data_IF_766106526004
#
_entry.id   IF_766106526004
#
_cell.length_a   1.000
_cell.length_b   1.000
_cell.length_c   1.000
_cell.angle_alpha   90.00
_cell.angle_beta   90.00
_cell.angle_gamma   90.00
#
_symmetry.space_group_name_H-M   'P 1'
#
loop_
_entity.id
_entity.type
_entity.pdbx_description
1 polymer ?
#
# COMPACT_ATOMS: atom_id res chain seq x y z
N UNK A 1 -14.78 20.28 9.14
CA UNK A 1 -14.37 19.24 8.28
C UNK A 1 -13.78 19.32 7.74
N UNK A 2 -12.83 18.39 7.60
CA UNK A 2 -11.13 18.75 7.16
C UNK A 2 -11.25 18.37 5.72
N UNK A 3 -10.91 18.71 4.70
CA UNK A 3 -10.90 18.64 3.35
C UNK A 3 -9.66 17.37 2.97
N UNK A 4 -9.88 16.37 2.43
CA UNK A 4 -9.26 15.12 1.90
C UNK A 4 -8.34 15.85 0.25
N UNK A 5 -7.47 16.40 0.01
CA UNK A 5 -6.66 16.75 -1.32
C UNK A 5 -5.50 15.52 -1.70
N UNK A 6 -5.32 15.30 -2.57
CA UNK A 6 -5.16 14.04 -3.57
C UNK A 6 -3.65 14.92 -4.31
N UNK A 7 -2.57 15.22 -4.29
CA UNK A 7 -1.59 15.82 -5.77
C UNK A 7 -1.30 14.97 -6.05
N UNK A 8 -0.96 14.74 -7.15
CA UNK A 8 -0.67 13.82 -8.58
C UNK A 8 0.80 15.04 -9.12
N UNK A 9 1.43 14.24 -9.01
CA UNK A 9 2.91 14.79 -9.59
C UNK A 9 3.21 13.94 -10.61
N UNK A 10 2.95 13.81 -11.64
CA UNK A 10 3.62 12.95 -13.28
C UNK A 10 5.37 12.52 -13.48
N UNK A 11 5.25 11.79 -12.77
CA UNK A 11 6.78 10.90 -13.18
C UNK A 11 7.18 10.84 -14.50
N UNK A 12 7.82 10.92 -15.29
CA UNK A 12 7.99 11.21 -17.00
C UNK A 12 9.10 9.64 -16.74
N UNK A 13 8.19 8.79 -16.42
CA UNK A 13 8.69 7.17 -16.79
C UNK A 13 8.67 6.59 -18.19
N UNK A 14 9.68 6.96 -19.41
CA UNK A 14 9.54 6.58 -20.54
C UNK A 14 9.01 5.13 -20.90
N UNK A 15 7.80 5.05 -21.56
CA UNK A 15 7.51 3.58 -21.97
C UNK A 15 5.86 3.37 -21.46
N UNK A 16 5.08 3.18 -22.24
CA UNK A 16 3.50 2.89 -22.70
C UNK A 16 2.71 2.10 -21.81
N UNK A 17 3.17 1.68 -20.54
CA UNK A 17 2.68 1.38 -19.70
C UNK A 17 0.93 0.61 -19.59
N UNK A 18 0.77 -0.48 -19.80
CA UNK A 18 -0.87 -0.53 -20.05
C UNK A 18 -1.83 0.26 -18.84
N UNK A 19 -2.13 0.96 -18.99
CA UNK A 19 -2.31 2.37 -17.78
C UNK A 19 -3.61 1.87 -17.20
N UNK A 20 -3.93 0.97 -16.27
CA UNK A 20 -4.92 0.21 -15.45
C UNK A 20 -5.03 0.96 -14.55
N UNK A 21 -6.25 1.62 -14.52
CA UNK A 21 -6.28 2.87 -13.44
C UNK A 21 -6.69 2.48 -12.26
N UNK A 22 -6.36 2.44 -10.82
CA UNK A 22 -6.56 1.79 -9.84
C UNK A 22 -7.71 2.23 -9.57
N UNK A 23 -9.27 1.62 -9.35
CA UNK A 23 -10.61 2.12 -8.59
C UNK A 23 -10.75 1.88 -7.60
N UNK A 24 -11.44 3.02 -6.60
CA UNK A 24 -12.05 2.22 -5.39
C UNK A 24 -13.35 3.06 -5.58
N UNK A 25 -14.46 2.17 -5.01
CA UNK A 25 -15.44 2.60 -4.96
C UNK A 25 -15.94 2.12 -3.70
N UNK A 26 -17.14 2.86 -2.81
CA UNK A 26 -17.64 2.79 -1.59
C UNK A 26 -16.95 2.25 -0.40
N UNK A 27 -15.23 3.15 -0.59
CA UNK A 27 -14.52 2.75 0.71
C UNK A 27 -14.97 2.87 1.78
N UNK A 28 -15.07 2.05 2.84
CA UNK A 28 -15.45 2.29 4.33
C UNK A 28 -14.32 1.47 4.96
N UNK A 29 -13.48 2.04 5.12
CA UNK A 29 -12.47 1.60 6.34
C UNK A 29 -12.22 3.30 7.56
N UNK A 30 -12.39 2.37 8.99
CA UNK A 30 -12.69 3.02 9.83
C UNK A 30 -13.48 4.38 9.41
N UNK A 31 -12.90 5.66 9.33
CA UNK A 31 -13.61 7.18 9.81
C UNK A 31 -14.05 7.38 7.78
N UNK A 32 -13.84 6.30 7.54
CA UNK A 32 -14.18 6.50 5.45
C UNK A 32 -15.90 6.45 5.25
N UNK A 33 -15.89 7.30 4.77
CA UNK A 33 -17.79 7.22 5.15
C UNK A 33 -17.79 6.63 3.35
N UNK A 34 -17.54 5.89 2.92
CA UNK A 34 -17.95 5.40 1.50
C UNK A 34 -17.20 6.19 0.13
N UNK A 35 -15.87 6.19 0.07
CA UNK A 35 -15.32 7.15 -0.40
C UNK A 35 -14.96 6.39 -1.84
N UNK A 36 -14.99 7.32 -2.97
CA UNK A 36 -14.45 6.74 -4.57
C UNK A 36 -13.95 7.59 -4.78
N UNK A 37 -12.59 6.77 -5.39
CA UNK A 37 -11.42 7.76 -5.69
C UNK A 37 -11.10 7.14 -6.93
N UNK A 38 -10.33 7.37 -8.01
CA UNK A 38 -9.71 6.74 -9.35
C UNK A 38 -8.24 7.08 -8.99
N UNK A 39 -7.29 6.62 -9.28
CA UNK A 39 -5.68 6.93 -9.37
C UNK A 39 -5.36 6.21 -10.59
N UNK A 40 -4.41 6.81 -11.25
CA UNK A 40 -3.60 6.54 -12.22
C UNK A 40 -2.08 5.81 -11.95
N UNK A 41 -1.99 4.80 -12.15
CA UNK A 41 -0.52 4.06 -12.02
C UNK A 41 0.80 4.48 -12.17
N UNK A 42 1.59 4.53 -11.52
CA UNK A 42 3.03 4.96 -12.12
C UNK A 42 3.08 7.06 -12.08
N UNK A 43 2.30 7.16 -11.10
CA UNK A 43 2.43 8.31 -10.96
C UNK A 43 2.89 8.52 -9.11
N UNK A 44 3.42 10.00 -8.46
CA UNK A 44 3.66 9.99 -7.40
C UNK A 44 2.46 10.86 -6.85
N UNK A 45 1.56 9.78 -6.30
CA UNK A 45 0.42 10.19 -5.49
C UNK A 45 0.50 10.57 -3.99
N UNK A 46 0.00 12.03 -3.85
CA UNK A 46 -0.06 12.48 -2.50
C UNK A 46 -0.97 12.62 -1.74
N UNK A 47 -0.99 11.70 -0.94
CA UNK A 47 -2.58 11.40 0.08
C UNK A 47 -2.32 13.40 1.29
N UNK A 48 -2.68 14.09 1.04
CA UNK A 48 -2.88 15.37 1.91
C UNK A 48 -3.90 15.16 2.61
N UNK A 49 -4.27 16.13 3.94
CA UNK A 49 -5.09 16.83 4.83
C UNK A 49 -4.73 16.88 6.02
N UNK A 50 -5.97 17.28 7.08
CA UNK A 50 -5.53 17.50 8.70
C UNK A 50 -5.61 15.83 9.28
N UNK A 51 -5.00 16.34 10.42
CA UNK A 51 -5.13 15.02 11.36
C UNK A 51 -6.03 14.34 11.24
N UNK A 52 -6.42 12.74 11.06
CA UNK A 52 -8.01 12.22 11.53
C UNK A 52 -8.52 12.14 10.38
N UNK A 53 -8.00 13.26 9.24
CA UNK A 53 -8.53 12.70 8.24
C UNK A 53 -9.22 11.40 7.16
N UNK A 54 -8.67 10.34 7.49
CA UNK A 54 -8.58 9.02 6.67
C UNK A 54 -7.81 9.16 6.21
N UNK A 55 -6.61 9.74 5.99
CA UNK A 55 -4.95 9.65 4.97
C UNK A 55 -4.84 8.04 5.26
N UNK A 56 -4.35 8.01 6.54
CA UNK A 56 -3.39 6.44 6.84
C UNK A 56 -4.54 5.46 6.26
N UNK A 57 -5.96 5.79 6.68
CA UNK A 57 -6.65 4.33 6.31
C UNK A 57 -7.04 4.10 4.95
N UNK A 58 -7.00 5.10 4.19
CA UNK A 58 -6.93 5.03 3.04
C UNK A 58 -5.59 4.20 2.27
N UNK A 59 -4.09 4.65 2.86
CA UNK A 59 -3.25 4.60 2.53
C UNK A 59 -2.53 2.95 2.59
N UNK A 60 -2.69 2.96 4.27
CA UNK A 60 -2.69 1.60 4.61
C UNK A 60 -3.39 1.02 4.86
N UNK A 61 -5.05 0.80 5.15
CA UNK A 61 -5.88 0.08 5.83
C UNK A 61 -6.91 -0.25 4.42
N UNK A 62 -6.53 0.21 3.56
CA UNK A 62 -7.25 -0.05 2.52
C UNK A 62 -6.54 -0.36 1.51
N UNK A 63 -5.90 0.79 0.63
CA UNK A 63 -4.80 0.14 -0.74
C UNK A 63 -3.73 -0.79 -0.25
N UNK A 64 -2.87 -0.62 0.30
CA UNK A 64 -1.59 -1.44 0.85
C UNK A 64 -2.36 -3.15 1.68
N UNK A 65 -3.69 -2.97 2.38
CA UNK A 65 -3.82 -4.46 2.78
C UNK A 65 -4.48 -5.07 1.86
N UNK A 66 -5.11 -4.70 0.99
CA UNK A 66 -5.45 -4.85 -0.23
C UNK A 66 -4.78 -5.56 -1.62
N UNK A 67 -3.85 -4.61 -1.71
CA UNK A 67 -3.05 -5.05 -2.56
C UNK A 67 -1.76 -6.49 -1.61
N UNK A 68 -1.99 -6.25 -0.32
CA UNK A 68 -0.88 -7.36 -0.25
C UNK A 68 -2.14 -8.74 0.36
N UNK A 69 -3.35 -8.80 0.30
CA UNK A 69 -4.40 -9.76 0.42
C UNK A 69 -4.48 -10.48 -0.95
N UNK A 70 -4.51 -9.84 -1.50
CA UNK A 70 -4.77 -10.44 -3.71
C UNK A 70 -3.29 -10.74 -3.91
N UNK A 71 -2.31 -10.24 -2.96
CA UNK A 71 -0.88 -10.89 -3.51
C UNK A 71 -0.78 -12.44 -3.19
N UNK A 72 -1.25 -12.76 -1.47
CA UNK A 72 -1.45 -13.63 -0.89
C UNK A 72 -2.11 -14.63 -2.05
N UNK A 73 -3.52 -14.24 -1.84
CA UNK A 73 -4.29 -15.29 -2.88
C UNK A 73 -3.32 -15.52 -4.18
N UNK A 74 -2.89 -15.34 -4.85
CA UNK A 74 -1.83 -15.68 -6.13
C UNK A 74 -0.93 -16.74 -5.59
N UNK A 75 -0.19 -16.68 -3.97
CA UNK A 75 0.20 -17.89 -3.71
C UNK A 75 0.07 -19.11 -3.60
N UNK A 76 0.95 -20.34 -3.81
CA UNK A 76 0.16 -21.54 -3.58
C UNK A 76 -0.56 -22.26 -2.40
N UNK A 77 -1.03 -22.75 -2.14
CA UNK A 77 -2.10 -23.12 -1.31
C UNK A 77 -1.14 -23.36 -0.03
N UNK A 78 -0.03 -24.40 -0.35
CA UNK A 78 1.44 -24.77 0.74
C UNK A 78 1.93 -23.34 1.75
N UNK A 79 2.25 -22.50 0.41
CA UNK A 79 2.46 -21.20 1.52
C UNK A 79 1.75 -20.36 2.15
N UNK A 80 0.09 -20.14 2.04
CA UNK A 80 -0.63 -19.98 2.31
C UNK A 80 -1.03 -20.28 3.69
N UNK A 81 -0.69 -21.56 4.35
CA UNK A 81 -0.71 -22.16 5.45
C UNK A 81 -0.14 -21.54 6.85
N UNK A 82 1.17 -20.80 6.30
CA UNK A 82 2.10 -20.15 7.11
C UNK A 82 1.47 -18.61 7.18
N UNK A 83 0.87 -17.91 6.36
CA UNK A 83 0.59 -16.64 6.23
C UNK A 83 -0.96 -16.63 7.30
N UNK A 84 -0.84 -15.36 8.11
CA UNK A 84 -2.11 -14.93 8.91
C UNK A 84 -3.09 -14.47 7.54
N UNK A 85 -4.82 -14.91 7.85
CA UNK A 85 -5.51 -14.76 6.96
C UNK A 85 -5.70 -13.17 7.54
N UNK A 86 -5.70 -12.62 6.00
CA UNK A 86 -5.96 -10.73 5.79
C UNK A 86 -7.36 -10.35 5.03
N UNK A 87 -7.64 -9.80 6.44
CA UNK A 87 -9.05 -9.36 6.25
C UNK A 87 -9.57 -8.73 5.04
N UNK A 88 -10.18 -9.21 4.42
CA UNK A 88 -11.30 -8.43 3.00
C UNK A 88 -11.62 -6.95 3.84
N UNK A 89 -10.74 -6.21 3.12
CA UNK A 89 -11.47 -4.25 2.81
C UNK A 89 -12.92 -4.19 2.93
N UNK A 90 -13.69 -3.14 3.49
CA UNK A 90 -15.28 -2.95 3.62
C UNK A 90 -14.87 -2.13 2.43
N UNK A 91 -15.41 -2.22 1.00
CA UNK A 91 -15.44 -1.93 -0.18
C UNK A 91 -16.16 -2.71 -1.05
N UNK A 92 -17.09 -1.81 -2.01
CA UNK A 92 -17.66 -2.40 -2.99
C UNK A 92 -17.01 -2.13 -3.97
N UNK A 93 -16.35 -1.99 -4.84
CA UNK A 93 -14.94 -2.38 -5.79
C UNK A 93 -13.34 -1.88 -5.63
N UNK A 94 -12.77 -2.81 -5.46
CA UNK A 94 -11.32 -2.29 -5.77
C UNK A 94 -10.95 -2.99 -7.07
N UNK A 95 -10.34 -2.19 -7.65
CA UNK A 95 -9.21 -2.65 -8.86
C UNK A 95 -8.14 -1.97 -9.45
N UNK A 96 -7.75 -2.78 -10.52
CA UNK A 96 -6.33 -1.96 -10.73
C UNK A 96 -4.93 -2.13 -9.56
N UNK A 97 -5.66 -2.59 -8.25
CA UNK A 97 -4.19 -2.72 -7.36
C UNK A 97 -2.79 -3.92 -7.91
N UNK A 98 -1.88 -3.43 -7.74
CA UNK A 98 -0.41 -4.53 -7.73
C UNK A 98 -0.19 -4.73 -6.32
N UNK A 99 0.71 -6.13 -6.35
CA UNK A 99 0.99 -6.01 -5.12
C UNK A 99 1.95 -4.58 -4.35
N UNK A 100 1.28 -4.58 -3.02
CA UNK A 100 1.62 -3.64 -2.20
C UNK A 100 3.18 -3.76 -0.97
N UNK A 101 3.83 -2.73 -1.35
CA UNK A 101 4.48 -2.92 -0.61
C UNK A 101 4.42 -1.81 0.71
N UNK A 102 4.10 -1.54 2.26
CA UNK A 102 4.73 -0.35 3.26
C UNK A 102 5.58 0.14 3.59
N UNK A 103 6.12 1.18 3.85
CA UNK A 103 7.18 1.80 3.98
C UNK A 103 6.46 3.02 5.05
N UNK A 104 6.91 2.31 6.14
CA UNK A 104 6.12 2.92 7.78
C UNK A 104 7.65 3.24 8.48
N UNK A 105 7.48 4.40 8.76
CA UNK A 105 8.19 4.61 10.38
C UNK A 105 7.91 3.66 11.63
N UNK A 106 7.88 2.64 11.58
CA UNK A 106 7.78 1.52 12.54
C UNK A 106 8.97 1.25 12.96
N UNK A 107 9.32 1.52 14.15
CA UNK A 107 10.89 1.26 14.78
C UNK A 107 11.24 -0.23 14.35
N UNK A 108 12.25 -0.34 13.70
CA UNK A 108 13.42 -1.69 13.64
C UNK A 108 13.81 -1.67 14.93
N UNK A 109 13.15 -3.63 14.96
CA UNK A 109 13.31 -4.31 16.51
C UNK A 109 14.91 -3.77 16.35
N UNK A 110 15.16 -3.12 17.32
CA UNK A 110 16.66 -3.21 17.68
C UNK A 110 17.25 -4.52 18.29
N UNK A 111 18.00 -5.10 17.65
CA UNK A 111 18.93 -6.30 18.02
C UNK A 111 20.41 -5.88 17.65
N UNK A 112 21.32 -6.35 19.15
CA UNK A 112 22.29 -5.62 19.11
C UNK A 112 23.05 -6.15 17.84
N UNK A 113 22.75 -6.74 17.05
CA UNK A 113 22.93 -7.37 15.98
C UNK A 113 23.42 -6.77 14.72
N UNK A 114 22.01 -6.31 13.98
CA UNK A 114 21.87 -5.76 13.67
C UNK A 114 22.00 -4.06 13.32
N UNK A 115 23.12 -4.32 12.36
CA UNK A 115 23.67 -3.01 11.72
C UNK A 115 22.96 -2.52 10.00
N UNK A 116 23.32 -1.46 9.81
CA UNK A 116 22.98 -0.86 8.75
C UNK A 116 23.50 -2.17 7.41
N UNK A 117 24.82 -2.94 7.73
CA UNK A 117 25.23 -3.50 6.77
C UNK A 117 24.32 -4.67 7.06
N UNK A 118 24.40 -5.26 7.81
CA UNK A 118 23.34 -6.16 7.82
C UNK A 118 21.67 -6.14 7.22
N UNK A 119 21.34 -4.98 7.50
CA UNK A 119 19.57 -4.88 6.64
C UNK A 119 19.80 -4.14 5.39
N UNK A 120 20.90 -3.82 4.71
CA UNK A 120 21.06 -3.72 3.70
C UNK A 120 21.36 -4.80 2.64
N UNK A 121 22.23 -6.22 3.55
CA UNK A 121 22.61 -7.18 2.78
C UNK A 121 24.16 -7.27 2.47
N UNK A 122 24.29 -5.74 2.50
CA UNK A 122 25.76 -5.75 1.97
C UNK A 122 26.66 -6.36 2.79
N UNK A 123 26.71 -6.72 4.19
CA UNK A 123 27.87 -7.58 5.20
C UNK A 123 28.22 -8.93 4.41
N UNK A 124 26.75 -9.75 3.99
CA UNK A 124 27.23 -11.08 3.20
C UNK A 124 28.26 -10.63 1.72
N UNK A 125 28.23 -9.98 1.17
CA UNK A 125 29.02 -9.85 0.57
C UNK A 125 30.48 -9.42 0.73
N UNK A 126 30.38 -8.46 1.65
CA UNK A 126 32.20 -8.23 2.20
C UNK A 126 33.01 -9.14 2.77
N UNK A 127 32.34 -10.55 3.16
CA UNK A 127 32.71 -11.39 4.09
C UNK A 127 33.39 -12.53 3.16
#
# INVERSE_FOLDING_TARGET
>A
MGSFYIINHKLRIIGKLNNRQIVLKKVKVHNLKGIDLTLNPFELIVFTGVSGSGKSSLAFDTIFQEGQRRYIETLPHSAKRYIEEIAKVDAEVILGLSPTIAIEQKTVHKTPRSTVGTITGIYDYMR
#
